data_IF_240470740554
#
_entry.id   IF_240470740554
#
_cell.length_a   1.000
_cell.length_b   1.000
_cell.length_c   1.000
_cell.angle_alpha   90.00
_cell.angle_beta   90.00
_cell.angle_gamma   90.00
#
_symmetry.space_group_name_H-M   'P 1'
#
loop_
_entity.id
_entity.type
_entity.pdbx_description
1 polymer ?
#
# COMPACT_ATOMS: atom_id res chain seq x y z
N UNK A 1 -34.91 -62.65 40.19
CA UNK A 1 -34.76 -61.14 40.74
C UNK A 1 -33.44 -60.61 41.22
N UNK A 2 -32.52 -59.93 41.01
CA UNK A 2 -31.98 -59.03 40.02
C UNK A 2 -31.45 -57.93 40.67
N UNK A 3 -29.87 -58.19 39.88
CA UNK A 3 -29.21 -57.28 39.21
C UNK A 3 -28.45 -56.69 39.98
N UNK A 4 -27.40 -55.92 38.97
CA UNK A 4 -26.92 -56.31 37.45
C UNK A 4 -25.45 -55.35 37.67
N UNK A 5 -24.64 -55.45 36.52
CA UNK A 5 -23.35 -55.68 36.45
C UNK A 5 -23.13 -54.20 35.47
N UNK A 6 -21.96 -53.86 36.08
CA UNK A 6 -20.98 -53.11 35.31
C UNK A 6 -21.35 -51.70 36.07
N UNK A 7 -20.42 -50.25 35.74
CA UNK A 7 -18.80 -50.55 35.48
C UNK A 7 -18.11 -49.13 35.75
N UNK A 8 -17.01 -49.21 35.84
CA UNK A 8 -15.95 -47.77 35.40
C UNK A 8 -15.94 -46.77 36.54
N UNK A 9 -14.43 -46.21 37.47
CA UNK A 9 -13.26 -46.39 36.93
C UNK A 9 -13.06 -45.41 36.08
N UNK A 10 -12.16 -44.42 36.13
CA UNK A 10 -11.73 -43.17 35.43
C UNK A 10 -12.45 -41.71 35.56
N UNK A 11 -11.92 -40.94 36.60
CA UNK A 11 -10.32 -40.06 36.06
C UNK A 11 -10.54 -38.59 35.48
N UNK A 12 -10.26 -37.52 36.01
CA UNK A 12 -10.79 -35.98 36.05
C UNK A 12 -9.88 -35.71 34.81
N UNK A 13 -10.50 -35.07 33.77
CA UNK A 13 -10.25 -34.37 32.58
C UNK A 13 -10.57 -33.02 32.73
N UNK A 14 -9.10 -32.16 33.24
CA UNK A 14 -8.89 -30.30 33.36
C UNK A 14 -8.31 -30.44 31.48
N UNK A 15 -8.92 -29.31 31.05
CA UNK A 15 -8.25 -28.82 29.69
C UNK A 15 -9.23 -28.65 28.77
N UNK A 16 -10.02 -27.75 27.89
CA UNK A 16 -9.68 -27.19 26.76
C UNK A 16 -11.11 -26.59 26.71
N UNK A 17 -10.40 -24.70 27.33
CA UNK A 17 -9.36 -24.01 26.17
C UNK A 17 -10.70 -23.54 24.98
N UNK A 18 -11.43 -22.29 24.85
CA UNK A 18 -11.95 -22.01 23.90
C UNK A 18 -11.45 -22.04 22.77
N UNK A 19 -12.15 -22.54 22.09
CA UNK A 19 -12.71 -22.69 20.46
C UNK A 19 -13.88 -23.12 19.90
N UNK A 20 -14.80 -22.58 18.91
CA UNK A 20 -14.26 -21.76 18.07
C UNK A 20 -15.69 -20.68 17.95
N UNK A 21 -15.64 -19.47 18.02
CA UNK A 21 -15.96 -18.79 17.42
C UNK A 21 -15.21 -18.36 16.44
N UNK A 22 -15.34 -18.60 15.02
CA UNK A 22 -15.76 -17.26 14.41
C UNK A 22 -17.23 -18.03 13.87
N UNK A 23 -18.00 -16.51 14.26
CA UNK A 23 -18.42 -15.39 13.42
C UNK A 23 -18.72 -15.61 12.40
N UNK A 24 -19.48 -15.66 12.00
CA UNK A 24 -19.59 -15.01 10.23
C UNK A 24 -19.62 -14.24 10.22
N UNK A 25 -18.84 -13.36 10.08
CA UNK A 25 -18.29 -12.47 9.12
C UNK A 25 -18.95 -12.62 7.86
N UNK A 26 -20.03 -11.77 7.40
CA UNK A 26 -20.67 -12.07 6.37
C UNK A 26 -19.63 -11.52 5.60
N UNK A 27 -19.41 -11.91 3.99
CA UNK A 27 -18.80 -11.95 2.78
C UNK A 27 -18.44 -10.54 3.02
N UNK A 28 -17.53 -9.84 3.62
CA UNK A 28 -16.76 -8.59 3.42
C UNK A 28 -16.07 -9.15 2.55
N UNK A 29 -15.73 -8.46 1.42
CA UNK A 29 -15.22 -8.42 0.24
C UNK A 29 -13.82 -7.31 0.61
N UNK A 30 -13.04 -8.06 1.61
CA UNK A 30 -11.57 -7.51 2.55
C UNK A 30 -10.95 -7.41 1.33
N UNK A 31 -10.13 -6.03 0.50
CA UNK A 31 -8.50 -6.37 0.05
C UNK A 31 -7.85 -6.27 0.86
N UNK A 32 -6.86 -7.55 0.85
CA UNK A 32 -5.90 -7.75 1.73
C UNK A 32 -4.60 -7.25 1.02
N UNK A 33 -3.37 -6.15 1.47
CA UNK A 33 -2.04 -6.06 0.81
C UNK A 33 -1.34 -7.31 1.23
N UNK A 34 -0.22 -7.74 0.22
CA UNK A 34 0.95 -8.87 0.46
C UNK A 34 1.84 -8.15 0.32
N UNK A 35 3.02 -8.26 1.54
CA UNK A 35 4.13 -7.28 1.01
C UNK A 35 5.35 -9.00 0.83
N UNK A 36 6.15 -9.21 -0.07
CA UNK A 36 7.16 -9.99 0.28
C UNK A 36 8.21 -10.23 0.67
N UNK A 37 9.09 -10.82 1.33
CA UNK A 37 10.09 -10.49 2.08
C UNK A 37 11.53 -10.27 1.15
N UNK A 38 11.51 -10.44 -0.30
CA UNK A 38 12.14 -9.75 -1.05
C UNK A 38 11.72 -9.22 -1.62
N UNK A 39 12.49 -7.74 -1.69
CA UNK A 39 12.26 -6.34 -2.22
C UNK A 39 12.13 -6.46 -3.62
N UNK A 40 11.55 -5.80 -4.81
CA UNK A 40 11.31 -6.00 -6.15
C UNK A 40 11.05 -7.41 -6.53
N UNK A 41 10.55 -8.60 -5.80
CA UNK A 41 10.05 -9.58 -6.10
C UNK A 41 8.71 -9.61 -7.14
N UNK A 42 8.97 -9.65 -8.63
CA UNK A 42 7.63 -9.92 -9.51
C UNK A 42 7.68 -11.41 -10.17
N UNK A 43 6.63 -11.83 -9.52
CA UNK A 43 6.65 -13.76 -9.98
C UNK A 43 5.18 -13.43 -9.05
N UNK A 44 4.70 -15.26 -9.70
CA UNK A 44 3.65 -15.73 -9.00
C UNK A 44 3.57 -16.60 -7.84
N UNK A 45 3.11 -16.39 -6.85
CA UNK A 45 3.42 -17.62 -5.87
C UNK A 45 1.73 -17.45 -5.16
N UNK A 46 1.53 -18.87 -4.85
CA UNK A 46 0.17 -19.21 -4.44
C UNK A 46 -1.11 -18.87 -5.31
N UNK A 47 -0.57 -18.53 -6.77
CA UNK A 47 -2.17 -18.50 -7.82
C UNK A 47 -2.03 -16.22 -7.58
N UNK A 48 -1.30 -16.20 -6.40
CA UNK A 48 -1.23 -14.39 -6.77
C UNK A 48 -0.01 -13.81 -7.51
N UNK A 49 0.03 -12.99 -8.04
CA UNK A 49 0.62 -11.83 -9.21
C UNK A 49 1.67 -11.37 -8.01
N UNK A 50 2.34 -10.76 -8.17
CA UNK A 50 3.40 -9.93 -7.47
C UNK A 50 4.04 -9.07 -8.40
N UNK A 51 3.84 -7.49 -7.92
CA UNK A 51 4.57 -7.26 -8.62
C UNK A 51 5.39 -5.97 -7.83
N UNK A 52 6.74 -5.68 -7.90
CA UNK A 52 7.78 -4.94 -7.33
C UNK A 52 7.66 -5.51 -5.55
N UNK A 53 7.24 -6.72 -5.52
CA UNK A 53 7.24 -7.32 -3.84
C UNK A 53 5.39 -7.13 -3.30
N UNK A 54 4.93 -6.42 -3.85
CA UNK A 54 3.42 -6.24 -3.50
C UNK A 54 2.38 -6.95 -4.27
N UNK A 55 1.63 -7.74 -3.58
CA UNK A 55 -0.28 -7.93 -4.29
C UNK A 55 -0.88 -7.41 -3.63
N UNK A 56 -2.52 -6.91 -4.18
CA UNK A 56 -3.48 -6.88 -3.63
C UNK A 56 -4.02 -8.38 -4.24
N UNK A 57 -5.16 -8.61 -3.06
CA UNK A 57 -6.26 -9.78 -3.47
C UNK A 57 -7.08 -9.75 -2.67
N UNK A 58 -8.11 -10.23 -2.62
CA UNK A 58 -9.68 -10.21 -1.79
C UNK A 58 -9.60 -11.53 -1.37
N UNK A 59 -10.10 -11.12 -0.23
CA UNK A 59 -10.45 -12.21 0.74
C UNK A 59 -11.09 -13.59 0.39
N UNK A 60 -12.03 -12.90 -0.68
CA UNK A 60 -13.39 -13.92 -1.45
C UNK A 60 -12.78 -15.12 -2.32
N UNK A 61 -12.05 -14.66 -3.11
CA UNK A 61 -11.06 -15.62 -4.34
C UNK A 61 -9.82 -16.07 -3.66
N UNK A 62 -8.88 -15.21 -2.47
CA UNK A 62 -7.92 -15.38 -2.50
C UNK A 62 -7.87 -15.91 -0.91
N UNK A 63 -9.00 -16.30 -0.15
CA UNK A 63 -8.64 -16.39 1.21
C UNK A 63 -7.79 -17.64 1.90
N UNK A 64 -7.62 -18.81 1.39
CA UNK A 64 -6.85 -19.78 0.96
C UNK A 64 -5.50 -19.76 0.65
N UNK A 65 -4.80 -18.30 0.08
CA UNK A 65 -3.80 -17.83 -0.70
C UNK A 65 -2.98 -16.93 0.45
N UNK A 66 -3.82 -16.23 1.61
CA UNK A 66 -4.27 -15.25 2.75
C UNK A 66 -3.54 -16.10 3.83
N UNK A 67 -3.96 -16.92 4.10
CA UNK A 67 -3.81 -18.41 5.20
C UNK A 67 -2.25 -18.74 4.61
N UNK A 68 -2.05 -18.75 3.73
CA UNK A 68 -0.46 -19.38 3.49
C UNK A 68 0.37 -18.63 3.29
N UNK A 69 0.12 -16.90 2.67
CA UNK A 69 1.06 -16.10 3.20
C UNK A 69 1.35 -15.57 4.67
N UNK A 70 0.04 -15.40 5.74
CA UNK A 70 0.34 -14.95 6.95
C UNK A 70 1.26 -16.51 7.71
N UNK A 71 1.25 -17.59 7.15
CA UNK A 71 2.29 -18.73 7.76
C UNK A 71 3.70 -18.74 7.27
N UNK A 72 3.79 -17.99 6.24
CA UNK A 72 5.26 -18.09 5.47
C UNK A 72 5.73 -17.14 5.79
N UNK A 73 5.16 -15.79 6.57
CA UNK A 73 5.97 -15.02 6.90
C UNK A 73 6.18 -13.58 6.09
N UNK A 74 4.93 -13.69 5.28
CA UNK A 74 4.86 -12.48 4.37
C UNK A 74 3.90 -11.42 5.25
N UNK A 75 4.20 -10.01 4.81
CA UNK A 75 3.08 -9.24 5.64
C UNK A 75 2.14 -9.08 5.02
N UNK A 76 1.09 -9.53 5.20
CA UNK A 76 -0.53 -9.24 5.13
C UNK A 76 -1.29 -8.02 5.99
N UNK A 77 -1.79 -7.01 5.27
CA UNK A 77 -2.26 -5.88 5.65
C UNK A 77 -3.68 -5.96 4.65
N UNK A 78 -4.72 -5.33 6.00
CA UNK A 78 -6.02 -5.57 5.23
C UNK A 78 -6.28 -4.08 4.93
N UNK A 79 -6.00 -3.99 3.43
CA UNK A 79 -6.19 -2.88 2.70
C UNK A 79 -7.35 -2.79 2.73
N UNK A 80 -8.14 -1.58 3.43
CA UNK A 80 -10.10 -1.25 3.89
C UNK A 80 -10.02 -0.09 2.69
N UNK A 81 -8.45 0.76 2.62
CA UNK A 81 -8.50 1.39 1.84
C UNK A 81 -7.37 1.43 0.59
N UNK A 82 -7.55 1.87 -0.49
CA UNK A 82 -6.10 1.50 -1.78
C UNK A 82 -4.81 1.93 -1.09
N UNK A 83 -4.21 1.06 -0.17
CA UNK A 83 -2.73 1.86 0.24
C UNK A 83 -2.23 2.01 -1.04
N UNK A 84 -1.75 3.12 -0.97
CA UNK A 84 -0.95 4.07 -2.29
C UNK A 84 0.19 3.39 -1.88
N UNK A 85 1.32 2.39 -3.15
CA UNK A 85 2.25 2.21 -2.77
C UNK A 85 3.24 2.86 -2.70
N UNK A 86 4.09 3.27 -1.66
CA UNK A 86 5.07 4.12 -1.52
C UNK A 86 6.71 3.27 -3.20
N UNK A 87 6.17 3.17 -4.13
CA UNK A 87 7.07 2.68 -5.01
C UNK A 87 6.69 4.00 -5.99
N UNK A 88 6.40 4.83 -6.08
CA UNK A 88 6.65 6.05 -7.53
C UNK A 88 6.38 7.36 -6.44
N UNK A 89 7.98 7.86 -6.53
CA UNK A 89 8.21 8.46 -7.49
C UNK A 89 7.60 8.71 -8.83
N UNK A 90 6.15 8.68 -8.63
CA UNK A 90 5.61 9.65 -9.41
C UNK A 90 6.23 10.56 -9.73
N UNK A 91 7.43 10.83 -10.82
CA UNK A 91 7.80 12.02 -10.59
C UNK A 91 6.47 13.32 -10.84
N UNK A 92 6.16 13.86 -9.62
CA UNK A 92 4.98 14.53 -9.58
C UNK A 92 4.94 15.13 -11.27
N UNK A 93 3.61 15.02 -12.08
CA UNK A 93 3.12 15.14 -13.09
C UNK A 93 2.50 16.61 -12.35
N UNK A 94 3.71 17.57 -12.32
CA UNK A 94 3.52 19.05 -11.62
C UNK A 94 2.76 19.62 -12.32
N UNK A 95 1.28 19.36 -12.82
CA UNK A 95 0.57 20.43 -13.74
C UNK A 95 -0.07 21.53 -13.03
N UNK A 96 0.72 21.67 -12.14
CA UNK A 96 -0.01 23.04 -11.48
C UNK A 96 1.16 23.76 -10.58
N UNK A 97 1.58 25.10 -10.79
CA UNK A 97 2.58 25.53 -10.22
C UNK A 97 3.28 25.54 -9.11
N UNK A 98 4.21 24.82 -8.43
CA UNK A 98 4.24 25.03 -7.19
C UNK A 98 4.31 26.04 -6.08
N UNK A 99 3.76 26.03 -5.04
CA UNK A 99 3.64 27.22 -4.33
C UNK A 99 4.79 28.15 -4.44
N UNK A 100 4.75 29.63 -4.23
CA UNK A 100 5.83 30.32 -4.35
C UNK A 100 6.94 29.92 -3.16
N UNK A 101 6.86 29.33 -2.21
CA UNK A 101 7.56 29.38 -1.23
C UNK A 101 8.14 27.43 -0.98
N UNK A 102 8.16 27.12 -2.48
CA UNK A 102 8.52 25.48 -2.43
C UNK A 102 9.58 25.47 -3.11
N UNK A 103 10.77 24.30 -2.92
CA UNK A 103 12.16 24.34 -3.47
C UNK A 103 12.25 24.83 -4.50
N UNK A 104 13.21 25.49 -4.90
CA UNK A 104 13.87 25.58 -6.12
C UNK A 104 14.11 24.51 -7.00
N UNK A 105 14.47 23.37 -6.62
CA UNK A 105 14.54 21.88 -7.40
C UNK A 105 12.78 21.67 -7.82
N UNK A 106 11.85 21.98 -7.07
CA UNK A 106 10.73 21.77 -7.49
C UNK A 106 9.90 22.64 -8.69
N UNK A 107 10.71 24.45 -8.63
CA UNK A 107 10.57 25.29 -9.55
C UNK A 107 11.75 24.91 -10.89
N UNK A 108 12.15 24.38 -10.65
CA UNK A 108 12.98 23.92 -11.63
C UNK A 108 12.49 23.07 -12.67
N UNK A 109 12.11 22.08 -11.63
CA UNK A 109 11.33 20.73 -12.27
C UNK A 109 9.63 21.29 -12.93
N UNK A 110 9.29 22.42 -12.50
CA UNK A 110 8.01 22.84 -13.06
C UNK A 110 8.68 23.79 -14.13
N UNK A 111 9.33 24.61 -14.27
CA UNK A 111 10.09 25.32 -15.24
C UNK A 111 10.18 25.02 -16.82
N UNK A 112 10.89 23.22 -16.85
CA UNK A 112 11.15 22.66 -17.58
C UNK A 112 10.52 21.77 -18.07
N UNK A 113 9.54 21.40 -17.39
CA UNK A 113 8.04 20.25 -17.29
C UNK A 113 7.05 21.60 -18.92
N UNK A 114 6.66 20.64 -19.56
CA UNK A 114 5.44 21.24 -20.15
C UNK A 114 4.27 21.76 -19.73
N UNK A 115 4.21 20.87 -18.50
CA UNK A 115 3.33 22.34 -17.39
C UNK A 115 3.39 23.90 -17.73
N UNK A 116 4.86 24.04 -18.10
CA UNK A 116 5.12 25.56 -17.95
C UNK A 116 4.66 26.18 -19.17
N UNK A 117 4.04 25.45 -19.96
CA UNK A 117 3.30 25.78 -20.91
C UNK A 117 4.65 26.77 -22.38
N UNK A 118 4.11 28.02 -22.43
CA UNK A 118 5.09 29.06 -23.48
C UNK A 118 6.03 29.55 -22.35
N UNK A 119 6.01 29.49 -21.16
CA UNK A 119 7.17 30.02 -20.14
C UNK A 119 8.28 29.14 -19.52
N UNK A 120 7.94 27.70 -20.73
CA UNK A 120 9.03 26.93 -20.55
C UNK A 120 10.33 27.07 -20.60
N UNK A 121 11.15 26.82 -19.72
CA UNK A 121 12.84 26.87 -19.99
C UNK A 121 13.39 25.86 -19.91
N UNK A 122 14.71 25.76 -20.16
CA UNK A 122 15.44 24.83 -20.31
C UNK A 122 16.30 24.56 -19.20
N UNK A 123 16.90 23.11 -18.77
CA UNK A 123 17.27 22.95 -17.74
C UNK A 123 18.42 24.03 -16.83
N UNK A 124 19.35 24.11 -17.98
CA UNK A 124 20.36 24.94 -17.86
C UNK A 124 20.02 26.31 -16.98
N UNK A 125 18.74 27.16 -17.98
CA UNK A 125 18.69 28.34 -17.47
C UNK A 125 17.43 28.98 -16.55
N UNK A 126 16.64 27.25 -16.04
CA UNK A 126 15.78 27.07 -14.82
C UNK A 126 17.19 27.11 -13.68
N UNK A 127 18.15 26.25 -13.75
CA UNK A 127 19.06 26.19 -12.68
C UNK A 127 20.34 27.15 -12.32
N UNK A 128 20.01 28.43 -13.72
CA UNK A 128 20.36 29.51 -12.81
C UNK A 128 20.10 30.52 -12.42
N UNK A 129 18.89 30.88 -12.58
CA UNK A 129 17.78 31.64 -12.11
C UNK A 129 17.44 31.28 -10.63
N UNK A 130 16.64 31.83 -9.59
CA UNK A 130 16.91 31.70 -8.35
C UNK A 130 14.89 30.97 -8.53
N UNK A 131 14.19 30.86 -7.21
CA UNK A 131 13.42 30.16 -6.70
C UNK A 131 12.23 31.24 -7.25
N UNK A 132 12.71 32.50 -7.00
CA UNK A 132 11.71 33.40 -6.73
C UNK A 132 11.37 34.21 -7.82
N UNK A 133 12.41 34.46 -8.96
CA UNK A 133 12.62 34.93 -10.17
C UNK A 133 11.90 33.46 -11.00
N UNK A 134 12.17 32.24 -10.99
CA UNK A 134 11.12 31.12 -11.28
C UNK A 134 9.77 31.23 -11.22
N UNK A 135 9.55 31.58 -9.97
CA UNK A 135 8.08 31.81 -9.39
C UNK A 135 7.44 33.02 -10.52
N UNK A 136 8.26 33.72 -10.74
CA UNK A 136 7.82 35.36 -11.29
C UNK A 136 7.63 34.93 -12.67
N UNK A 137 8.37 34.27 -12.93
CA UNK A 137 8.55 34.18 -14.37
C UNK A 137 6.75 33.09 -14.74
N UNK A 138 6.80 32.58 -14.34
CA UNK A 138 5.60 31.50 -14.08
C UNK A 138 4.51 31.86 -13.52
N UNK A 139 4.13 32.59 -12.56
CA UNK A 139 2.73 32.73 -11.93
C UNK A 139 2.55 34.21 -12.43
N UNK A 140 3.66 35.00 -12.83
CA UNK A 140 3.36 36.20 -12.99
C UNK A 140 4.26 37.35 -11.66
N UNK A 141 4.14 38.54 -11.84
CA UNK A 141 4.49 39.61 -10.65
C UNK A 141 3.53 39.55 -9.75
N UNK A 142 4.13 39.76 -8.49
CA UNK A 142 3.29 39.64 -7.30
C UNK A 142 2.66 41.02 -7.22
N UNK A 143 1.54 40.83 -7.31
CA UNK A 143 0.45 42.74 -7.16
C UNK A 143 0.67 42.86 -5.49
N UNK A 144 1.10 44.14 -5.38
CA UNK A 144 1.40 44.30 -3.61
C UNK A 144 0.41 45.26 -3.62
#
# INVERSE_FOLDING_TARGET
MGGGDGARRDGPQVHQGVRRDPEGQGAVMALFKLTTPTPGFTGKVAGVAFADGTATVDSETHGRALAYFRRRGYRVEEASEPVVTPAEQTEPVITEPPARGAAKDAWIAFATSEAAGEKRLTLDEATALKRDELAEHVLGPKED
#
